data_IF_362978099605
#
_entry.id   IF_362978099605
#
_cell.length_a   1.000
_cell.length_b   1.000
_cell.length_c   1.000
_cell.angle_alpha   90.00
_cell.angle_beta   90.00
_cell.angle_gamma   90.00
#
_symmetry.space_group_name_H-M   'P 1'
#
loop_
_entity.id
_entity.type
_entity.pdbx_description
1 polymer ?
#
# COMPACT_ATOMS: atom_id res chain seq x y z
N UNK A 1 10.72 -2.35 -18.37
CA UNK A 1 10.07 -1.51 -16.96
C UNK A 1 8.77 -2.07 -16.61
N UNK A 2 8.69 -2.42 -15.49
CA UNK A 2 7.26 -3.12 -14.91
C UNK A 2 6.90 -2.18 -13.57
N UNK A 3 5.39 -2.23 -13.43
CA UNK A 3 4.36 -1.37 -12.43
C UNK A 3 4.13 -2.49 -11.99
N UNK A 4 4.57 -2.00 -10.55
CA UNK A 4 3.94 -3.12 -9.28
C UNK A 4 2.79 -2.56 -8.80
N UNK A 5 1.56 -2.72 -7.97
CA UNK A 5 0.89 -2.06 -7.69
C UNK A 5 -0.07 -2.89 -6.53
N UNK A 6 0.73 -2.70 -4.99
CA UNK A 6 0.02 -3.35 -3.82
C UNK A 6 -1.14 -2.89 -2.65
N UNK A 7 -2.02 -2.83 -2.90
CA UNK A 7 -3.02 -2.12 -2.11
C UNK A 7 -2.86 -2.77 -0.62
N UNK A 8 -3.22 -1.76 0.15
CA UNK A 8 -3.44 -2.33 1.76
C UNK A 8 -5.27 -1.74 2.12
N UNK A 9 -5.84 -2.28 2.40
CA UNK A 9 -6.86 -1.28 2.73
C UNK A 9 -7.47 -1.55 3.94
N UNK A 10 -6.83 -2.58 4.81
CA UNK A 10 -7.47 -2.53 6.94
C UNK A 10 -5.81 -3.08 6.93
N UNK A 11 -5.46 -2.54 8.40
CA UNK A 11 -4.27 -2.53 8.79
C UNK A 11 -5.19 -3.56 9.79
N UNK A 12 -3.46 -4.51 10.15
CA UNK A 12 -3.57 -5.65 11.14
C UNK A 12 -3.28 -6.86 11.14
N UNK A 13 -2.95 -7.66 11.81
CA UNK A 13 -1.88 -8.95 12.00
C UNK A 13 -0.86 -8.55 11.16
N UNK A 14 -0.33 -9.71 10.30
CA UNK A 14 0.95 -9.15 9.85
C UNK A 14 1.18 -8.59 8.52
N UNK A 15 0.29 -7.84 8.31
CA UNK A 15 0.57 -6.58 6.92
C UNK A 15 1.20 -6.36 6.60
N UNK A 16 1.56 -5.16 8.08
CA UNK A 16 2.92 -4.61 8.01
C UNK A 16 4.46 -5.09 7.79
N UNK A 17 4.27 -6.44 8.37
CA UNK A 17 5.40 -7.16 8.43
C UNK A 17 6.06 -7.49 6.54
N UNK A 18 4.88 -7.74 6.18
CA UNK A 18 4.38 -8.37 4.63
C UNK A 18 4.58 -6.95 3.82
N UNK A 19 4.21 -5.80 4.08
CA UNK A 19 4.93 -4.99 3.38
C UNK A 19 6.31 -4.34 3.78
N UNK A 20 7.08 -4.96 4.72
CA UNK A 20 7.85 -3.94 4.97
C UNK A 20 9.09 -5.21 4.02
N UNK A 21 8.89 -6.73 3.98
CA UNK A 21 9.19 -7.65 3.01
C UNK A 21 9.33 -7.23 1.53
N UNK A 22 8.23 -6.85 0.94
CA UNK A 22 8.16 -6.35 -0.52
C UNK A 22 8.94 -5.06 -0.48
N UNK A 23 9.14 -4.40 0.44
CA UNK A 23 9.50 -2.73 0.54
C UNK A 23 10.66 -3.17 -0.02
N UNK A 24 11.77 -4.22 1.10
CA UNK A 24 13.25 -4.29 0.75
C UNK A 24 13.42 -4.68 -0.46
N UNK A 25 12.73 -5.52 -1.16
CA UNK A 25 12.61 -6.54 -2.30
C UNK A 25 12.81 -5.33 -2.78
N UNK A 26 11.75 -4.31 -3.04
CA UNK A 26 11.14 -3.39 -4.04
C UNK A 26 12.65 -2.00 -3.87
N UNK A 27 13.46 -2.10 -3.01
CA UNK A 27 14.43 -0.88 -2.95
C UNK A 27 15.58 -1.41 -3.61
N UNK A 28 15.78 -2.69 -3.79
CA UNK A 28 16.94 -3.21 -5.11
C UNK A 28 16.39 -3.49 -6.40
N UNK A 29 15.01 -3.18 -6.33
CA UNK A 29 14.59 -3.55 -7.69
C UNK A 29 14.51 -2.56 -8.50
N UNK A 30 15.61 -1.30 -9.13
CA UNK A 30 15.42 -0.16 -9.86
C UNK A 30 14.92 -0.41 -11.28
N UNK A 31 14.73 -1.36 -11.48
CA UNK A 31 14.07 -1.25 -12.94
C UNK A 31 12.75 -1.30 -12.85
N UNK A 32 11.87 -1.75 -12.05
CA UNK A 32 10.80 -1.51 -11.70
C UNK A 32 9.92 -0.90 -11.26
N UNK A 33 9.33 0.01 -11.09
CA UNK A 33 8.13 0.72 -10.26
C UNK A 33 7.50 0.21 -9.51
N UNK A 34 7.08 0.73 -8.36
CA UNK A 34 6.43 -0.21 -7.02
C UNK A 34 5.62 0.90 -6.27
N UNK A 35 3.63 1.13 -6.30
CA UNK A 35 3.27 1.50 -6.04
C UNK A 35 2.83 1.38 -4.97
N UNK A 36 2.71 1.54 -3.74
CA UNK A 36 2.30 1.15 -2.47
C UNK A 36 1.12 2.17 -1.98
N UNK A 37 -0.50 1.66 -1.75
CA UNK A 37 -1.73 2.44 -1.35
C UNK A 37 -1.98 1.55 -0.20
N UNK A 38 -2.15 3.02 1.10
CA UNK A 38 -2.68 2.53 1.92
C UNK A 38 -3.47 3.29 2.90
N UNK A 39 -4.87 2.43 3.50
CA UNK A 39 -5.48 2.55 4.28
C UNK A 39 -5.21 4.11 5.16
N UNK A 40 -6.05 4.54 5.61
CA UNK A 40 -5.36 6.02 6.24
C UNK A 40 -4.81 5.27 7.58
N UNK A 41 -4.76 4.41 8.64
CA UNK A 41 -4.95 3.78 9.61
C UNK A 41 -3.10 3.40 9.70
N UNK A 42 -2.65 3.41 8.51
CA UNK A 42 -0.90 2.97 8.46
C UNK A 42 0.38 4.07 8.58
N UNK A 43 -0.65 5.22 8.52
CA UNK A 43 0.21 6.21 8.12
C UNK A 43 0.83 6.41 9.29
N UNK A 44 0.65 6.60 10.76
CA UNK A 44 1.18 6.77 11.61
C UNK A 44 1.89 5.47 12.18
N UNK A 45 2.10 3.85 11.29
CA UNK A 45 2.55 3.04 11.38
C UNK A 45 4.14 3.25 10.59
N UNK A 46 3.82 3.63 9.50
CA UNK A 46 4.45 3.72 8.25
C UNK A 46 5.83 4.69 8.50
N UNK A 47 5.17 5.99 8.91
CA UNK A 47 5.90 6.98 9.31
C UNK A 47 7.08 6.75 10.24
N UNK A 48 6.55 5.81 11.51
CA UNK A 48 7.43 5.28 12.74
C UNK A 48 8.62 4.51 11.46
N UNK A 49 8.46 3.76 10.97
CA UNK A 49 9.60 3.15 10.33
C UNK A 49 10.32 3.76 9.51
N UNK A 50 10.00 4.84 9.29
CA UNK A 50 11.12 5.59 8.83
C UNK A 50 11.98 5.13 7.47
N UNK A 51 11.25 5.35 6.64
CA UNK A 51 11.56 4.71 5.50
C UNK A 51 12.18 5.60 4.18
N UNK A 52 13.64 5.06 3.86
CA UNK A 52 13.93 5.40 2.51
C UNK A 52 13.26 5.51 1.44
N UNK A 53 12.73 6.25 0.56
CA UNK A 53 12.29 6.70 -0.92
C UNK A 53 12.77 6.92 -1.81
N UNK A 54 13.19 5.54 -2.78
CA UNK A 54 13.81 5.83 -3.91
C UNK A 54 13.00 6.27 -5.16
N UNK A 55 13.69 6.92 -6.10
CA UNK A 55 12.45 7.01 -7.03
C UNK A 55 11.15 5.66 -7.73
N UNK A 56 11.94 4.91 -7.37
CA UNK A 56 11.12 3.62 -8.57
C UNK A 56 10.34 2.76 -7.31
N UNK A 57 9.80 3.68 -5.98
CA UNK A 57 8.81 3.52 -4.48
C UNK A 57 8.00 4.69 -4.28
N UNK A 58 6.78 4.38 -5.02
CA UNK A 58 6.06 5.27 -4.42
C UNK A 58 4.63 4.84 -3.44
N UNK A 59 4.53 6.13 -2.09
CA UNK A 59 3.63 5.84 -1.73
C UNK A 59 2.77 6.40 -1.56
N UNK A 60 1.74 6.44 -1.33
CA UNK A 60 0.11 6.99 -1.37
C UNK A 60 -0.53 6.41 0.15
N UNK A 61 -0.92 7.50 0.52
CA UNK A 61 -2.26 6.87 1.62
C UNK A 61 -3.98 7.58 1.17
N UNK A 62 -4.80 6.77 0.89
CA UNK A 62 -6.11 6.71 1.03
C UNK A 62 -7.08 7.47 1.84
N UNK A 63 -7.32 8.63 1.60
CA UNK A 63 -8.80 8.80 2.71
C UNK A 63 -9.31 8.07 2.96
N UNK A 64 -10.49 8.51 4.32
CA UNK A 64 -11.01 7.56 4.70
C UNK A 64 -12.60 7.84 3.38
N UNK A 65 -12.97 8.74 2.78
CA UNK A 65 -13.84 8.76 2.25
C UNK A 65 -13.10 7.68 0.43
N UNK A 66 -12.27 7.89 0.53
CA UNK A 66 -11.59 7.06 -0.83
C UNK A 66 -11.98 5.60 -0.82
N UNK A 67 -11.76 5.09 0.86
CA UNK A 67 -11.80 4.04 1.76
C UNK A 67 -12.96 3.58 1.85
N UNK A 68 -14.14 4.60 1.94
CA UNK A 68 -15.55 4.15 1.86
C UNK A 68 -15.98 3.52 0.07
N UNK A 69 -15.63 4.83 -0.56
CA UNK A 69 -16.08 4.21 -1.60
C UNK A 69 -15.00 2.89 -2.24
N UNK A 70 -14.68 2.60 -1.97
CA UNK A 70 -13.74 1.04 -2.24
C UNK A 70 -14.65 0.30 -1.79
N UNK A 71 -14.49 -0.23 -0.56
CA UNK A 71 -15.33 -1.03 0.42
C UNK A 71 -17.01 -0.97 0.06
N UNK A 72 -17.52 -0.17 -0.71
CA UNK A 72 -18.70 0.11 -1.28
C UNK A 72 -18.94 -0.63 -2.55
N UNK A 73 -18.11 -0.44 -3.47
CA UNK A 73 -17.97 -1.20 -4.80
C UNK A 73 -17.74 -2.75 -4.63
N UNK A 74 -17.11 -2.98 -3.33
CA UNK A 74 -16.75 -4.56 -3.36
C UNK A 74 -18.07 -4.93 -2.87
N UNK A 75 -18.51 -4.80 -2.14
CA UNK A 75 -20.01 -5.23 -1.96
C UNK A 75 -20.73 -5.29 -3.03
N UNK A 76 -21.14 -4.01 -3.90
CA UNK A 76 -21.67 -4.34 -4.59
C UNK A 76 -21.24 -5.67 -5.89
N UNK A 77 -19.96 -5.63 -5.88
CA UNK A 77 -19.34 -7.26 -6.51
C UNK A 77 -19.57 -8.53 -5.99
N UNK A 78 -19.95 -8.42 -4.54
CA UNK A 78 -20.12 -9.45 -4.10
C UNK A 78 -21.57 -10.18 -4.05
N UNK A 79 -22.72 -8.82 -4.38
CA UNK A 79 -24.06 -8.85 -4.74
C UNK A 79 -24.42 -9.78 -5.95
N UNK A 80 -23.26 -10.07 -6.76
CA UNK A 80 -23.51 -10.66 -8.12
C UNK A 80 -22.47 -11.85 -7.70
#
# INVERSE_FOLDING_TARGET
>A
MKRFLFMYTSFGGHVLEYFIHIYHYAIDDEKNTYYFIFSPDFKKHIECEQLVLKKNIILRYLTVRELERLHHTKKILKSY
#
